data_IF_814171833775
#
_entry.id   IF_814171833775
#
_cell.length_a   1.000
_cell.length_b   1.000
_cell.length_c   1.000
_cell.angle_alpha   90.00
_cell.angle_beta   90.00
_cell.angle_gamma   90.00
#
_symmetry.space_group_name_H-M   'P 1'
#
loop_
_entity.id
_entity.type
_entity.pdbx_description
1 polymer ?
#
# COMPACT_ATOMS: atom_id res chain seq x y z
N UNK A 1 26.14 -19.31 -14.47
CA UNK A 1 25.21 -19.22 -13.36
C UNK A 1 25.43 -17.83 -12.36
N UNK A 2 24.88 -16.80 -12.46
CA UNK A 2 25.16 -15.21 -11.65
C UNK A 2 25.56 -15.79 -10.66
N UNK A 3 26.52 -14.89 -9.79
CA UNK A 3 27.09 -15.26 -8.47
C UNK A 3 26.14 -14.40 -7.27
N UNK A 4 24.92 -13.75 -7.61
CA UNK A 4 23.90 -13.30 -7.02
C UNK A 4 22.97 -14.40 -6.56
N UNK A 5 22.64 -15.15 -7.10
CA UNK A 5 21.57 -16.30 -6.99
C UNK A 5 22.19 -17.54 -6.17
N UNK A 6 23.88 -17.41 -6.21
CA UNK A 6 23.94 -18.40 -5.01
C UNK A 6 24.38 -17.94 -3.88
N UNK A 7 24.07 -16.71 -3.73
CA UNK A 7 24.20 -16.12 -2.56
C UNK A 7 23.35 -16.28 -1.75
N UNK A 8 21.88 -15.86 -2.40
CA UNK A 8 20.69 -15.83 -1.91
C UNK A 8 20.30 -17.38 -1.57
N UNK A 9 20.72 -18.22 -2.20
CA UNK A 9 20.53 -19.33 -1.91
C UNK A 9 20.97 -20.29 -0.70
N UNK A 10 22.37 -19.31 -0.51
CA UNK A 10 23.06 -19.58 0.97
C UNK A 10 22.57 -19.10 1.99
N UNK A 11 22.07 -17.45 1.91
CA UNK A 11 21.40 -16.89 2.92
C UNK A 11 20.47 -17.93 3.65
N UNK A 12 19.06 -18.28 2.42
CA UNK A 12 18.07 -18.68 2.74
C UNK A 12 17.97 -19.83 3.12
N UNK A 13 19.34 -20.92 2.55
CA UNK A 13 19.38 -22.06 3.64
C UNK A 13 20.27 -21.54 5.01
N UNK A 14 21.09 -20.70 4.80
CA UNK A 14 21.08 -20.26 6.50
C UNK A 14 20.47 -19.87 7.39
N UNK A 15 19.31 -19.02 6.89
CA UNK A 15 18.38 -19.08 7.72
C UNK A 15 17.57 -20.04 7.79
N UNK A 16 16.92 -20.58 7.55
CA UNK A 16 15.85 -22.32 7.48
C UNK A 16 17.13 -23.28 8.44
N UNK A 17 18.18 -23.33 8.38
CA UNK A 17 19.15 -24.22 9.62
C UNK A 17 19.54 -23.65 10.41
N UNK A 18 18.53 -22.79 11.26
CA UNK A 18 18.91 -22.38 12.30
C UNK A 18 17.74 -22.91 13.36
N UNK A 19 18.78 -23.40 14.26
CA UNK A 19 18.16 -24.69 14.78
C UNK A 19 16.54 -24.48 15.43
N UNK A 20 16.27 -23.19 15.94
CA UNK A 20 15.26 -22.42 16.50
C UNK A 20 13.69 -22.15 15.71
N UNK A 21 14.06 -22.26 13.85
CA UNK A 21 12.71 -22.62 13.09
C UNK A 21 12.38 -23.71 13.34
N UNK A 22 13.70 -24.83 13.24
CA UNK A 22 13.16 -26.11 12.72
C UNK A 22 12.70 -26.87 14.12
N UNK A 23 12.76 -26.56 15.37
CA UNK A 23 11.78 -27.41 16.72
C UNK A 23 10.64 -26.69 16.44
N UNK A 24 9.68 -27.52 16.17
CA UNK A 24 8.54 -27.40 16.00
C UNK A 24 7.98 -27.27 17.49
N UNK A 25 7.13 -26.38 18.11
CA UNK A 25 6.69 -25.98 19.39
C UNK A 25 5.85 -26.81 19.86
N UNK A 26 5.11 -27.69 19.12
CA UNK A 26 4.65 -28.95 19.39
C UNK A 26 2.62 -28.66 19.40
N UNK A 27 2.53 -27.14 18.96
CA UNK A 27 1.16 -26.71 18.99
C UNK A 27 -0.13 -27.18 17.87
N UNK A 28 -0.89 -27.12 17.88
CA UNK A 28 -1.89 -27.53 16.77
C UNK A 28 -2.33 -26.02 15.86
N UNK A 29 -2.16 -26.66 14.68
CA UNK A 29 -2.63 -25.46 13.41
C UNK A 29 -4.12 -24.76 13.47
N UNK A 30 -4.55 -24.87 14.03
CA UNK A 30 -5.97 -24.26 14.42
C UNK A 30 -5.88 -24.36 16.21
N UNK A 31 -5.03 -24.09 17.12
CA UNK A 31 -4.87 -23.62 18.30
C UNK A 31 -5.85 -22.29 18.60
N UNK A 32 -6.36 -22.31 19.65
CA UNK A 32 -6.97 -21.38 20.21
C UNK A 32 -5.92 -19.50 20.47
N UNK A 33 -4.87 -20.06 20.12
CA UNK A 33 -3.65 -18.92 19.96
C UNK A 33 -4.07 -18.42 18.64
N UNK A 34 -4.03 -19.15 17.85
CA UNK A 34 -3.47 -18.63 16.00
C UNK A 34 -4.05 -17.71 15.74
N UNK A 35 -6.00 -17.53 16.04
CA UNK A 35 -6.83 -16.07 15.84
C UNK A 35 -6.04 -15.15 16.49
N UNK A 36 -5.01 -15.38 17.52
CA UNK A 36 -4.62 -13.67 18.32
C UNK A 36 -3.33 -13.34 17.52
N UNK A 37 -2.73 -14.57 16.76
CA UNK A 37 -1.59 -13.85 15.71
C UNK A 37 -2.19 -13.67 14.61
N UNK A 38 -2.96 -13.84 14.14
CA UNK A 38 -3.77 -13.52 12.76
C UNK A 38 -4.02 -11.89 12.84
N UNK A 39 -5.26 -11.74 13.85
CA UNK A 39 -5.59 -10.92 14.07
C UNK A 39 -4.83 -9.43 14.46
N UNK A 40 -3.57 -9.80 15.42
CA UNK A 40 -3.07 -9.13 15.87
C UNK A 40 -1.76 -8.60 14.54
N UNK A 41 -1.56 -9.22 13.79
CA UNK A 41 -0.64 -8.85 12.52
C UNK A 41 -1.45 -8.58 11.49
N UNK A 42 -2.49 -8.78 11.19
CA UNK A 42 -3.78 -7.91 10.37
C UNK A 42 -4.25 -6.71 10.89
N UNK A 43 -4.08 -6.32 11.87
CA UNK A 43 -4.23 -5.00 12.37
C UNK A 43 -2.68 -4.30 12.24
N UNK A 44 -1.86 -5.08 12.52
CA UNK A 44 -0.29 -4.19 12.69
C UNK A 44 -0.30 -4.03 10.97
N UNK A 45 -0.35 -4.66 10.23
CA UNK A 45 -0.20 -4.53 8.71
C UNK A 45 -0.59 -3.18 8.58
N UNK A 46 -2.12 -3.15 9.39
CA UNK A 46 -3.06 -2.26 8.66
C UNK A 46 -2.67 -0.72 8.87
N UNK A 47 -2.27 -0.95 10.31
CA UNK A 47 -1.68 0.53 11.16
C UNK A 47 -0.13 0.82 10.40
N UNK A 48 0.23 -0.25 9.87
CA UNK A 48 1.85 0.10 9.54
C UNK A 48 1.52 0.99 7.17
N UNK A 49 0.32 0.00 7.22
CA UNK A 49 0.07 0.77 5.51
C UNK A 49 0.15 1.99 5.83
N UNK A 50 -1.25 2.60 6.83
CA UNK A 50 -1.86 3.87 6.65
C UNK A 50 -0.87 4.71 7.24
N UNK A 51 -0.35 4.56 8.08
CA UNK A 51 1.20 5.16 8.52
C UNK A 51 2.69 5.33 7.56
N UNK A 52 2.49 4.52 6.69
CA UNK A 52 3.18 4.22 5.46
C UNK A 52 2.65 5.80 4.25
N UNK A 53 1.32 5.66 4.24
CA UNK A 53 0.59 6.31 3.34
C UNK A 53 0.51 8.00 3.64
N UNK A 54 0.65 8.01 5.25
CA UNK A 54 0.77 9.23 5.70
C UNK A 54 2.04 9.62 5.93
N UNK A 55 2.96 8.99 5.48
CA UNK A 55 4.75 9.56 6.16
C UNK A 55 5.64 9.71 4.63
N UNK A 56 4.80 8.67 3.33
CA UNK A 56 5.43 8.63 2.17
C UNK A 56 4.64 8.31 0.80
N UNK A 57 4.97 9.62 -0.15
CA UNK A 57 4.26 9.44 -1.26
C UNK A 57 4.27 8.05 -2.54
N UNK A 58 5.32 7.34 -2.02
CA UNK A 58 5.78 5.91 -2.54
C UNK A 58 4.85 5.29 -2.35
N UNK A 59 4.49 4.39 -3.48
CA UNK A 59 3.19 3.35 -2.65
C UNK A 59 3.59 1.96 -2.01
N UNK A 60 5.29 1.73 -2.88
CA UNK A 60 5.92 0.49 -2.11
C UNK A 60 6.26 0.94 -0.54
N UNK A 61 6.30 2.46 -0.23
CA UNK A 61 6.71 2.43 1.00
C UNK A 61 5.58 1.78 2.07
N UNK A 62 4.01 2.31 1.83
CA UNK A 62 3.22 1.95 2.28
C UNK A 62 3.41 0.67 2.39
N UNK A 63 3.33 -0.42 1.73
CA UNK A 63 3.47 -1.60 1.41
C UNK A 63 4.59 -1.98 2.48
N UNK A 64 5.65 -1.26 2.21
CA UNK A 64 6.92 -1.84 3.29
C UNK A 64 6.61 -1.54 4.54
N UNK A 65 6.05 -0.76 4.82
CA UNK A 65 5.58 -0.06 6.41
C UNK A 65 4.88 -1.02 7.47
N UNK A 66 3.95 -1.69 6.17
CA UNK A 66 2.60 -2.64 6.67
C UNK A 66 3.01 -3.80 7.23
N UNK A 67 3.75 -4.30 5.81
CA UNK A 67 4.94 -5.40 6.23
C UNK A 67 5.90 -5.86 7.04
N UNK A 68 6.99 -4.34 7.14
CA UNK A 68 7.62 -4.85 8.07
C UNK A 68 6.81 -4.43 9.87
N UNK A 69 5.87 -3.71 9.77
CA UNK A 69 5.21 -3.59 11.57
C UNK A 69 4.79 -4.99 11.65
N UNK A 70 3.77 -5.66 10.43
CA UNK A 70 3.07 -6.71 10.99
C UNK A 70 3.97 -8.09 11.39
N UNK A 71 5.38 -8.55 10.19
CA UNK A 71 5.80 -9.75 9.99
C UNK A 71 7.32 -9.12 11.61
N UNK A 72 7.50 -7.96 11.81
CA UNK A 72 8.51 -7.95 12.57
C UNK A 72 8.23 -7.83 13.86
N UNK A 73 6.53 -7.50 14.48
CA UNK A 73 6.43 -7.97 15.38
C UNK A 73 6.17 -9.23 15.60
N UNK A 74 5.06 -10.28 14.60
CA UNK A 74 5.20 -11.41 14.77
C UNK A 74 6.42 -11.94 15.13
N UNK A 75 7.56 -12.22 14.24
CA UNK A 75 8.71 -12.32 13.74
C UNK A 75 9.54 -12.35 15.75
N UNK A 76 9.29 -10.85 15.95
CA UNK A 76 9.59 -10.69 17.69
C UNK A 76 9.14 -11.49 18.15
N UNK A 77 7.91 -11.01 18.27
CA UNK A 77 7.10 -11.76 19.44
C UNK A 77 8.11 -13.89 19.69
N UNK A 78 8.02 -14.38 18.87
CA UNK A 78 8.29 -15.65 18.60
C UNK A 78 9.96 -15.91 18.59
N UNK A 79 10.80 -14.53 18.83
CA UNK A 79 11.90 -14.29 19.02
C UNK A 79 12.34 -13.90 20.55
N UNK A 80 11.07 -13.89 21.16
CA UNK A 80 11.25 -13.20 22.25
C UNK A 80 10.62 -14.31 22.97
N UNK A 81 9.63 -14.72 22.96
CA UNK A 81 9.04 -15.96 23.68
C UNK A 81 10.16 -16.91 24.03
N UNK A 82 10.66 -17.64 22.76
CA UNK A 82 11.91 -18.55 22.75
C UNK A 82 13.69 -18.41 23.48
N UNK A 83 13.92 -16.62 23.44
CA UNK A 83 14.68 -16.39 24.64
C UNK A 83 13.98 -16.34 25.70
N UNK A 84 12.47 -16.21 26.24
CA UNK A 84 12.38 -16.45 27.46
C UNK A 84 12.15 -17.93 28.05
N UNK A 85 12.23 -19.33 27.34
CA UNK A 85 12.82 -20.56 27.53
C UNK A 85 11.29 -20.76 27.25
N UNK A 86 10.15 -20.22 26.50
CA UNK A 86 9.22 -20.29 25.62
C UNK A 86 9.78 -21.51 24.44
N UNK A 87 9.00 -21.70 23.33
CA UNK A 87 9.16 -22.39 21.89
C UNK A 87 8.83 -21.78 20.68
N UNK A 88 9.77 -21.00 19.98
CA UNK A 88 9.64 -20.80 18.32
C UNK A 88 7.93 -21.50 17.78
N UNK A 89 7.60 -21.35 17.75
CA UNK A 89 6.41 -21.93 16.66
C UNK A 89 6.41 -21.39 15.16
N UNK A 90 6.75 -21.81 14.28
CA UNK A 90 6.68 -21.98 13.12
C UNK A 90 5.25 -21.63 12.60
N UNK A 91 4.38 -22.43 13.46
CA UNK A 91 2.89 -22.17 12.81
C UNK A 91 2.46 -20.94 13.26
N UNK A 92 2.73 -20.21 14.37
CA UNK A 92 1.83 -18.96 14.69
C UNK A 92 2.89 -17.77 13.56
N UNK A 93 4.18 -18.32 12.97
CA UNK A 93 4.75 -17.15 11.90
C UNK A 93 4.10 -17.57 10.91
N UNK A 94 3.21 -18.45 10.24
CA UNK A 94 2.62 -18.70 9.47
C UNK A 94 1.19 -17.67 9.62
N UNK A 95 0.65 -18.17 10.66
CA UNK A 95 -0.56 -16.92 10.90
C UNK A 95 0.00 -15.07 10.86
N UNK A 96 0.96 -15.24 11.38
CA UNK A 96 1.09 -13.93 11.48
C UNK A 96 1.62 -13.42 9.90
N UNK A 97 1.80 -14.38 9.03
CA UNK A 97 2.33 -14.38 7.53
C UNK A 97 0.97 -13.59 6.87
N UNK A 98 -0.54 -14.71 6.77
CA UNK A 98 -1.27 -14.79 6.67
C UNK A 98 -2.02 -13.72 7.34
N UNK A 99 -2.03 -13.04 8.27
CA UNK A 99 -2.89 -11.84 8.72
C UNK A 99 -2.07 -10.50 8.05
N UNK A 100 -0.40 -10.56 8.12
CA UNK A 100 -0.24 -9.73 7.41
C UNK A 100 -0.38 -8.95 6.34
N UNK A 101 -0.57 -10.40 5.59
CA UNK A 101 -0.97 -10.14 3.73
C UNK A 101 -2.47 -9.91 3.75
N UNK A 102 -3.56 -10.32 4.92
CA UNK A 102 -4.87 -9.91 4.56
C UNK A 102 -4.81 -8.58 5.06
N UNK A 103 -4.32 -8.07 6.41
CA UNK A 103 -4.14 -6.67 6.48
C UNK A 103 -3.71 -5.30 5.42
N UNK A 104 -2.83 -6.05 4.56
CA UNK A 104 -1.96 -5.08 3.71
C UNK A 104 -2.78 -5.45 2.39
N UNK A 105 -3.74 -6.36 2.43
CA UNK A 105 -4.68 -6.74 0.75
C UNK A 105 -6.34 -5.55 1.37
N UNK A 106 -6.29 -5.67 2.52
CA UNK A 106 -7.71 -4.97 2.77
C UNK A 106 -7.44 -3.45 2.80
N UNK A 107 -5.99 -2.56 3.62
CA UNK A 107 -5.57 -1.45 3.35
C UNK A 107 -5.17 -1.00 2.10
N UNK A 108 -4.66 -2.04 0.86
CA UNK A 108 -4.53 -1.58 -0.26
C UNK A 108 -6.00 -1.30 -1.05
N UNK A 109 -6.95 -2.40 -0.96
CA UNK A 109 -8.36 -1.57 -0.85
C UNK A 109 -9.06 -0.90 -0.94
N UNK A 110 -9.00 -0.39 0.68
CA UNK A 110 -9.44 0.72 0.91
C UNK A 110 -8.78 2.11 0.78
N UNK A 111 -7.31 1.73 0.60
CA UNK A 111 -6.77 3.11 0.07
C UNK A 111 -7.24 3.50 -1.68
N UNK A 112 -7.51 2.23 -2.45
CA UNK A 112 -7.69 2.38 -3.62
C UNK A 112 -9.35 3.01 -3.99
N UNK A 113 -10.26 2.75 -3.03
CA UNK A 113 -11.78 3.24 -2.62
C UNK A 113 -11.91 4.37 -2.41
N UNK A 114 -11.07 4.57 -1.44
CA UNK A 114 -10.79 6.35 -1.02
C UNK A 114 -10.30 7.23 -2.17
N UNK A 115 -9.17 6.77 -3.05
CA UNK A 115 -8.77 7.45 -3.63
C UNK A 115 -9.18 7.89 -5.16
N UNK A 116 -10.59 7.29 -5.18
CA UNK A 116 -11.79 6.83 -6.74
C UNK A 116 -12.54 7.71 -5.59
N UNK A 117 -12.75 8.08 -4.49
CA UNK A 117 -13.70 8.94 -4.21
C UNK A 117 -13.08 10.50 -4.16
N UNK A 118 -11.32 10.07 -4.09
CA UNK A 118 -11.14 11.81 -4.19
C UNK A 118 -11.42 12.90 -5.68
N UNK A 119 -10.72 11.65 -6.58
CA UNK A 119 -11.19 11.75 -8.12
C UNK A 119 -12.88 12.60 -8.28
N UNK A 120 -13.79 11.46 -8.13
CA UNK A 120 -14.81 12.28 -8.40
C UNK A 120 -15.73 13.14 -8.13
N UNK A 121 -15.51 13.66 -6.60
CA UNK A 121 -15.49 15.28 -6.45
C UNK A 121 -15.26 15.80 -7.54
N UNK A 122 -16.16 16.48 -8.09
CA UNK A 122 -15.42 17.96 -8.88
C UNK A 122 -14.15 18.82 -8.39
N UNK A 123 -13.35 18.98 -8.22
CA UNK A 123 -12.25 19.80 -7.63
C UNK A 123 -13.11 21.06 -7.40
N UNK A 124 -13.23 21.18 -5.97
CA UNK A 124 -14.01 22.53 -5.47
C UNK A 124 -13.72 23.26 -6.44
N UNK A 125 -14.36 23.94 -7.22
CA UNK A 125 -14.19 25.59 -7.96
C UNK A 125 -13.74 26.49 -7.05
N UNK A 126 -12.74 26.56 -6.51
CA UNK A 126 -12.12 27.63 -6.08
C UNK A 126 -11.69 27.92 -6.93
N UNK A 127 -12.42 29.49 -7.15
CA UNK A 127 -12.23 30.39 -8.54
C UNK A 127 -10.88 30.96 -8.73
N UNK A 128 -10.75 30.51 -9.89
CA UNK A 128 -9.57 30.19 -11.18
C UNK A 128 -9.52 31.49 -11.21
N UNK A 129 -8.28 32.15 -10.92
CA UNK A 129 -7.78 34.04 -11.16
C UNK A 129 -7.10 33.44 -12.90
N UNK A 130 -8.23 34.27 -13.17
CA UNK A 130 -7.62 34.49 -14.90
C UNK A 130 -6.21 33.45 -15.32
N UNK A 131 -6.07 31.75 -15.52
CA UNK A 131 -5.16 31.56 -15.54
C UNK A 131 -5.62 30.16 -16.77
N UNK A 132 -4.41 29.77 -17.36
CA UNK A 132 -3.60 29.15 -18.52
C UNK A 132 -4.33 27.34 -18.15
N UNK A 133 -4.95 26.59 -18.45
CA UNK A 133 -5.02 25.44 -17.95
C UNK A 133 -4.71 24.72 -19.44
N UNK A 134 -3.89 23.60 -19.41
CA UNK A 134 -3.37 22.75 -20.12
C UNK A 134 -4.24 21.48 -19.99
N UNK A 135 -4.78 21.17 -21.24
CA UNK A 135 -5.58 19.53 -21.14
C UNK A 135 -4.72 19.04 -23.09
N UNK A 136 -3.05 18.36 -22.09
CA UNK A 136 -2.88 17.90 -23.16
C UNK A 136 -2.63 18.64 -24.30
N UNK A 137 -2.35 18.23 -25.14
CA UNK A 137 -2.39 18.82 -27.01
C UNK A 137 -3.37 20.70 -26.96
N UNK A 138 -4.22 20.48 -26.21
CA UNK A 138 -5.29 21.40 -26.39
C UNK A 138 -5.00 22.28 -25.07
N UNK A 139 -4.58 23.51 -25.63
CA UNK A 139 -5.23 25.00 -24.59
C UNK A 139 -6.60 25.10 -23.80
N UNK A 140 -6.87 25.31 -23.17
CA UNK A 140 -8.69 25.81 -22.92
C UNK A 140 -8.37 27.22 -22.45
N UNK A 141 -8.93 28.14 -22.79
CA UNK A 141 -8.95 29.78 -22.68
C UNK A 141 -10.02 30.24 -22.31
N UNK A 142 -10.15 30.18 -21.06
CA UNK A 142 -11.12 31.38 -20.51
C UNK A 142 -11.06 32.89 -20.68
N UNK A 143 -12.52 33.39 -21.45
CA UNK A 143 -12.08 34.89 -20.99
C UNK A 143 -13.47 35.28 -20.37
N UNK A 144 -13.28 36.32 -19.54
CA UNK A 144 -14.41 37.12 -19.58
C UNK A 144 -15.23 37.46 -18.01
N UNK A 145 -15.99 38.39 -17.50
CA UNK A 145 -16.57 38.27 -15.81
C UNK A 145 -17.60 37.15 -16.48
N UNK A 146 -17.65 36.04 -15.41
CA UNK A 146 -18.88 35.04 -15.50
C UNK A 146 -18.56 33.55 -16.79
N UNK A 147 -17.47 33.30 -17.39
CA UNK A 147 -16.85 32.47 -17.93
C UNK A 147 -18.25 32.35 -19.64
N UNK A 148 -17.98 33.61 -20.28
CA UNK A 148 -19.13 33.58 -21.47
C UNK A 148 -18.74 33.42 -22.32
N UNK A 149 -16.87 33.34 -22.37
CA UNK A 149 -16.50 32.67 -23.65
C UNK A 149 -15.37 31.52 -23.35
N UNK A 150 -15.57 30.14 -23.82
CA UNK A 150 -14.59 29.27 -23.65
C UNK A 150 -14.32 29.15 -25.40
N UNK A 151 -12.59 28.82 -25.25
CA UNK A 151 -12.14 28.63 -26.43
C UNK A 151 -11.09 27.47 -26.19
N UNK A 152 -11.47 26.76 -26.89
CA UNK A 152 -10.45 25.47 -26.96
C UNK A 152 -9.53 25.37 -28.27
N UNK A 153 -8.57 25.22 -28.05
CA UNK A 153 -7.37 25.77 -29.06
C UNK A 153 -6.38 24.49 -29.04
N UNK A 154 -6.65 23.66 -30.52
CA UNK A 154 -5.90 22.38 -30.32
C UNK A 154 -4.74 22.43 -31.51
N UNK A 155 -3.33 21.91 -30.84
CA UNK A 155 -2.65 21.95 -31.72
C UNK A 155 -2.57 21.92 -33.39
N UNK A 156 -3.18 20.02 -33.42
CA UNK A 156 -3.67 19.85 -34.58
C UNK A 156 -4.59 19.94 -34.95
N UNK A 157 -5.81 20.95 -34.12
CA UNK A 157 -7.32 20.82 -35.04
C UNK A 157 -7.68 21.98 -35.41
N UNK A 158 -7.09 22.76 -35.21
CA UNK A 158 -7.23 24.46 -35.13
C UNK A 158 -8.25 24.44 -33.92
N UNK A 159 -8.74 26.02 -34.07
CA UNK A 159 -9.70 26.79 -33.54
C UNK A 159 -10.89 25.93 -33.37
N UNK A 160 -11.64 25.53 -32.29
CA UNK A 160 -12.94 24.86 -32.69
C UNK A 160 -13.55 26.06 -31.75
N UNK A 161 -14.37 26.73 -32.52
CA UNK A 161 -15.27 27.37 -31.68
C UNK A 161 -16.56 26.38 -31.35
N UNK A 162 -16.91 26.28 -30.04
CA UNK A 162 -18.21 25.83 -29.70
C UNK A 162 -19.37 25.98 -30.30
N UNK A 163 -20.43 25.81 -31.26
CA UNK A 163 -21.51 26.50 -31.63
C UNK A 163 -22.55 26.68 -30.39
N UNK A 164 -22.84 27.58 -30.12
CA UNK A 164 -23.44 28.13 -29.06
C UNK A 164 -25.02 27.70 -29.35
N UNK A 165 -25.36 26.47 -29.02
CA UNK A 165 -27.33 26.22 -28.96
C UNK A 165 -27.61 26.70 -28.20
N UNK A 166 -28.95 27.77 -29.21
CA UNK A 166 -29.95 28.09 -28.69
C UNK A 166 -30.96 27.93 -27.44
#
# INVERSE_FOLDING_TARGET
MNGTAARFVWLTLWLWAAPGFAAGSGDAWFGPDKPKHFVATLGLAGVGYGAGALLFESPRARWLSGAGLGLGVGLGKEVYDAGRGGRFSSKDLVWDAVGTATGLGLSWLIDGLLSRRQSSVPAQAGGLPDGWGKLGACELRLKGPGVTDMLLTCRNVGQMLPETYP
#
